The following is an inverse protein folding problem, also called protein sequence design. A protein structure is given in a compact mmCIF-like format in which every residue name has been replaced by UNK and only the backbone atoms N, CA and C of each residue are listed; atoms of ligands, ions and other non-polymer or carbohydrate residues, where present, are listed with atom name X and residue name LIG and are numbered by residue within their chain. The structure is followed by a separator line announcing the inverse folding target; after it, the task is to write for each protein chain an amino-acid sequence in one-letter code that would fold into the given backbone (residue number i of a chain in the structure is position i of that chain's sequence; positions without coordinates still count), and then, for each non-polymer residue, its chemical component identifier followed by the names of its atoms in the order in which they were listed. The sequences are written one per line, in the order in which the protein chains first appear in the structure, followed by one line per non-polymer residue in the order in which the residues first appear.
data_IF_943120456407
#
_entry.id   IF_943120456407
#
_cell.length_a   1.000
_cell.length_b   1.000
_cell.length_c   1.000
_cell.angle_alpha   90.00
_cell.angle_beta   90.00
_cell.angle_gamma   90.00
#
_symmetry.space_group_name_H-M   'P 1'
#
loop_
_entity.id
_entity.type
_entity.pdbx_description
1 polymer ?
#
# COMPACT_ATOMS: atom_id res chain seq x y z
N UNK A 1 -34.83 15.56 0.38
CA UNK A 1 -33.38 15.22 1.30
C UNK A 1 -33.17 13.76 0.65
N UNK A 2 -32.04 13.60 -0.52
CA UNK A 2 -31.38 12.28 -0.85
C UNK A 2 -29.89 12.19 0.16
N UNK A 3 -30.32 11.45 1.02
CA UNK A 3 -29.18 11.05 1.83
C UNK A 3 -27.91 10.55 1.15
N UNK A 4 -26.77 11.26 1.17
CA UNK A 4 -25.33 10.80 0.62
C UNK A 4 -25.49 9.45 0.89
N UNK A 5 -24.74 8.65 -0.07
CA UNK A 5 -24.45 7.37 0.32
C UNK A 5 -23.29 7.61 1.02
N UNK A 6 -23.29 6.90 2.53
CA UNK A 6 -22.39 6.63 2.97
C UNK A 6 -21.48 6.17 2.05
N UNK A 7 -19.82 6.48 2.09
CA UNK A 7 -18.62 6.15 1.82
C UNK A 7 -18.53 4.43 2.63
N UNK A 8 -18.90 3.57 1.48
CA UNK A 8 -18.53 2.14 1.65
C UNK A 8 -17.20 1.90 1.11
N UNK A 9 -16.61 1.52 1.33
CA UNK A 9 -15.12 1.00 0.80
C UNK A 9 -15.42 0.17 0.06
N UNK A 10 -15.85 0.31 -1.34
CA UNK A 10 -16.24 -0.57 -2.35
C UNK A 10 -14.90 -1.47 -2.97
N UNK A 11 -14.05 -1.58 -2.14
CA UNK A 11 -12.88 -2.79 -2.96
C UNK A 11 -13.15 -4.00 -2.06
N UNK A 12 -13.32 -4.91 -3.21
CA UNK A 12 -13.29 -6.22 -2.82
C UNK A 12 -12.22 -6.87 -2.29
N UNK A 13 -11.97 -8.37 -1.36
CA UNK A 13 -10.59 -8.41 -0.77
C UNK A 13 -9.86 -8.67 -1.96
N UNK A 14 -10.48 -9.23 -2.67
CA UNK A 14 -9.28 -9.98 -3.78
C UNK A 14 -8.86 -8.39 -4.78
N UNK A 15 -9.18 -8.06 -4.84
CA UNK A 15 -8.15 -6.78 -5.40
C UNK A 15 -7.28 -6.24 -4.22
N UNK A 16 -7.88 -5.98 -3.13
CA UNK A 16 -6.88 -5.89 -2.16
C UNK A 16 -5.53 -6.50 -1.96
N UNK A 17 -5.83 -8.28 -1.92
CA UNK A 17 -4.69 -9.06 -2.24
C UNK A 17 -3.99 -8.86 -3.18
N UNK A 18 -4.25 -8.70 -4.63
CA UNK A 18 -3.45 -8.19 -6.07
C UNK A 18 -3.08 -6.78 -5.41
N UNK A 19 -2.95 -6.31 -4.70
CA UNK A 19 -1.87 -5.10 -4.28
C UNK A 19 -0.92 -5.59 -3.50
N UNK A 20 -0.90 -6.57 -2.90
CA UNK A 20 0.22 -6.86 -1.80
C UNK A 20 1.09 -7.71 -2.46
N UNK A 21 2.02 -7.91 -2.74
CA UNK A 21 3.49 -7.94 -3.19
C UNK A 21 4.56 -8.35 -2.70
N UNK A 22 5.44 -9.62 -2.91
CA UNK A 22 6.25 -10.17 -2.32
C UNK A 22 7.83 -9.18 -2.40
N UNK A 23 8.32 -8.76 -2.05
CA UNK A 23 9.40 -7.89 -2.03
C UNK A 23 10.41 -8.26 -1.11
N UNK A 24 11.99 -8.64 -1.11
CA UNK A 24 13.17 -8.94 -0.58
C UNK A 24 12.78 -10.02 0.58
N UNK A 25 11.79 -10.82 0.12
CA UNK A 25 10.92 -12.01 1.01
C UNK A 25 9.88 -11.25 1.93
N UNK A 26 9.56 -10.09 2.26
CA UNK A 26 8.13 -9.54 2.71
C UNK A 26 7.23 -9.27 1.66
N UNK A 27 6.18 -8.96 2.09
CA UNK A 27 5.34 -8.73 1.69
C UNK A 27 4.49 -7.14 1.93
N UNK A 28 4.83 -6.66 1.21
CA UNK A 28 4.43 -4.53 1.17
C UNK A 28 3.62 -4.81 -0.21
N UNK A 29 2.95 -3.43 0.15
CA UNK A 29 2.19 -2.30 -0.73
C UNK A 29 2.48 -1.39 -0.73
N UNK A 30 2.96 -1.09 -2.17
CA UNK A 30 3.16 0.36 -2.59
C UNK A 30 2.73 1.45 -2.52
N UNK A 31 3.45 2.43 -2.44
CA UNK A 31 2.73 4.14 -2.54
C UNK A 31 1.28 4.41 -3.21
N UNK A 32 1.10 3.89 -4.25
CA UNK A 32 0.64 4.05 -5.44
C UNK A 32 -0.55 3.89 -4.94
N UNK A 33 -0.96 2.42 -4.91
CA UNK A 33 -2.18 1.54 -4.34
C UNK A 33 -2.43 2.09 -3.15
N UNK A 34 -1.53 2.14 -1.77
CA UNK A 34 -1.98 2.86 -0.77
C UNK A 34 -2.88 4.40 -0.81
N UNK A 35 -1.99 5.08 -1.71
CA UNK A 35 -2.56 6.33 -1.88
C UNK A 35 -4.01 6.39 -2.34
N UNK A 36 -4.08 5.40 -3.54
CA UNK A 36 -5.00 5.10 -4.06
C UNK A 36 -6.28 4.82 -3.18
N UNK A 37 -6.06 3.59 -2.47
CA UNK A 37 -6.72 3.23 -1.25
C UNK A 37 -7.20 4.46 -0.24
N UNK A 38 -6.19 5.09 0.38
CA UNK A 38 -6.72 6.54 1.09
C UNK A 38 -7.14 7.66 1.07
N UNK A 39 -7.62 7.37 -0.71
CA UNK A 39 -7.95 8.80 -1.39
C UNK A 39 -6.95 10.10 -1.42
N UNK A 40 -5.64 9.49 -1.52
CA UNK A 40 -5.03 11.12 -1.24
C UNK A 40 -3.91 11.05 -2.54
N UNK A 41 -3.37 11.98 -2.91
CA UNK A 41 -1.94 12.05 -3.59
C UNK A 41 -0.79 11.05 -2.90
N UNK A 42 -0.35 10.10 -4.03
CA UNK A 42 1.18 9.94 -3.71
C UNK A 42 2.23 10.46 -2.75
N UNK A 43 2.06 11.45 -3.39
CA UNK A 43 3.25 13.01 -2.97
C UNK A 43 2.83 13.38 -1.33
N UNK A 44 1.66 13.29 -1.25
CA UNK A 44 0.94 13.60 0.35
C UNK A 44 1.45 12.60 0.90
N UNK A 45 1.13 11.07 0.72
CA UNK A 45 1.12 9.79 1.77
C UNK A 45 3.03 10.02 1.91
N UNK A 46 3.61 10.35 0.57
CA UNK A 46 5.16 9.91 1.12
C UNK A 46 5.71 11.28 1.71
N UNK A 47 4.99 12.79 1.82
CA UNK A 47 5.38 13.68 2.47
C UNK A 47 5.21 13.26 4.10
N UNK A 48 3.64 12.59 3.96
CA UNK A 48 3.14 12.57 5.45
C UNK A 48 4.13 11.40 6.27
N UNK A 49 4.31 10.30 5.03
CA UNK A 49 5.85 9.44 6.07
C UNK A 49 7.26 10.35 6.30
N UNK A 50 7.37 11.10 5.62
CA UNK A 50 8.65 11.85 5.28
C UNK A 50 8.81 12.79 7.09
N UNK A 51 7.85 13.51 6.99
CA UNK A 51 7.40 14.30 8.30
C UNK A 51 7.58 13.06 9.68
N UNK A 52 7.33 12.26 9.47
CA UNK A 52 7.44 11.32 10.92
C UNK A 52 8.25 10.15 10.15
N UNK A 53 9.48 10.58 9.72
CA UNK A 53 10.38 9.46 9.72
C UNK A 53 10.73 8.68 10.90
N UNK A 54 10.94 9.75 12.41
CA UNK A 54 11.32 8.28 13.30
C UNK A 54 10.67 7.09 13.74
N UNK A 55 9.11 7.64 13.05
CA UNK A 55 8.01 6.50 13.08
C UNK A 55 8.48 5.27 12.32
N UNK A 56 8.80 5.46 11.15
CA UNK A 56 8.85 4.21 10.10
C UNK A 56 10.76 4.13 9.50
N UNK A 57 11.06 3.03 10.67
CA UNK A 57 12.29 2.36 10.19
C UNK A 57 12.09 1.64 8.85
N UNK A 58 13.41 1.41 8.28
CA UNK A 58 13.67 0.36 7.30
C UNK A 58 12.68 -0.91 7.03
N UNK A 59 12.52 -1.68 8.22
CA UNK A 59 11.59 -2.59 7.67
C UNK A 59 9.96 -2.38 8.03
N UNK A 60 9.64 -1.07 7.77
CA UNK A 60 7.91 -0.39 7.92
C UNK A 60 8.04 0.13 6.52
N UNK A 61 9.03 0.76 6.07
CA UNK A 61 8.90 1.04 4.91
C UNK A 61 10.41 1.16 4.15
N UNK A 62 10.41 0.97 3.11
CA UNK A 62 12.12 1.32 2.28
C UNK A 62 11.07 1.41 0.83
N UNK A 63 11.98 2.59 0.24
CA UNK A 63 11.81 2.88 -1.65
C UNK A 63 12.76 2.13 -1.88
N UNK A 64 11.85 1.42 -3.03
CA UNK A 64 12.38 0.50 -4.13
C UNK A 64 13.47 0.41 -4.65
N UNK A 65 14.40 -0.46 -4.79
CA UNK A 65 15.56 -0.21 -6.08
C UNK A 65 14.91 -0.06 -7.79
N UNK A 66 15.60 0.08 -8.78
CA UNK A 66 15.05 0.42 -9.94
C UNK A 66 14.88 -1.26 -10.38
N UNK A 67 15.45 -2.19 -9.91
CA UNK A 67 15.59 -3.77 -10.06
C UNK A 67 14.35 -4.02 -9.38
N UNK A 68 14.33 -3.84 -8.24
CA UNK A 68 12.82 -4.49 -7.58
C UNK A 68 11.40 -3.97 -8.14
N UNK A 69 11.44 -2.62 -8.71
CA UNK A 69 10.31 -1.89 -9.27
C UNK A 69 10.04 -2.43 -10.29
N UNK A 70 11.57 -3.16 -10.80
CA UNK A 70 10.91 -3.64 -12.48
C UNK A 70 10.25 -4.90 -12.76
N UNK A 71 11.26 -5.70 -11.18
CA UNK A 71 10.44 -7.18 -11.13
C UNK A 71 9.04 -6.93 -10.69
N UNK A 72 8.77 -5.79 -9.50
CA UNK A 72 7.17 -5.35 -9.47
C UNK A 72 6.37 -5.19 -10.77
N UNK A 73 6.46 -4.34 -11.73
CA UNK A 73 5.92 -4.62 -12.68
C UNK A 73 5.73 -5.51 -13.48
N UNK A 74 6.83 -6.19 -13.80
CA UNK A 74 6.56 -7.53 -14.13
C UNK A 74 5.48 -8.48 -13.96
N UNK A 75 5.06 -8.63 -12.48
CA UNK A 75 4.23 -9.28 -12.10
C UNK A 75 2.90 -8.72 -11.88
N UNK A 76 3.11 -7.53 -12.53
CA UNK A 76 1.16 -6.95 -13.01
C UNK A 76 0.64 -7.59 -14.00
N UNK A 77 0.86 -8.35 -14.78
CA UNK A 77 1.21 -8.85 -16.25
C UNK A 77 0.24 -7.97 -16.96
N UNK A 78 0.28 -6.50 -16.79
CA UNK A 78 -0.33 -5.76 -17.58
C UNK A 78 0.39 -4.44 -18.09
N UNK A 79 0.49 -4.74 -19.51
CA UNK A 79 1.11 -3.89 -20.74
C UNK A 79 0.44 -2.26 -20.16
N UNK A 80 1.18 -1.05 -19.92
CA UNK A 80 1.60 -0.26 -20.56
C UNK A 80 2.62 0.19 -19.77
N UNK A 81 4.24 -0.43 -20.32
CA UNK A 81 5.07 0.49 -20.29
C UNK A 81 5.37 1.92 -20.56
N UNK A 82 4.75 2.76 -19.53
CA UNK A 82 5.18 3.89 -19.64
C UNK A 82 6.65 4.15 -19.89
N UNK A 83 6.95 5.06 -21.20
CA UNK A 83 7.93 5.26 -21.61
C UNK A 83 8.24 7.18 -20.94
N UNK A 84 8.46 6.91 -19.28
CA UNK A 84 8.67 8.34 -19.02
C UNK A 84 8.67 7.64 -17.80
N UNK A 85 10.06 7.02 -17.41
CA UNK A 85 10.67 6.78 -15.86
C UNK A 85 10.04 7.69 -14.99
N UNK A 86 9.31 6.95 -14.00
CA UNK A 86 8.63 8.30 -12.64
C UNK A 86 10.25 8.44 -12.39
N UNK A 87 9.95 9.48 -12.15
CA UNK A 87 11.44 10.01 -11.87
C UNK A 87 12.24 10.08 -10.12
N UNK A 88 10.90 9.21 -9.46
CA UNK A 88 11.16 9.07 -7.89
C UNK A 88 10.50 7.22 -7.74
N UNK A 89 11.84 6.36 -7.29
CA UNK A 89 10.96 4.76 -7.52
C UNK A 89 10.01 5.12 -6.15
N UNK A 90 8.71 4.18 -6.44
CA UNK A 90 7.86 3.94 -5.19
C UNK A 90 8.56 3.42 -3.88
N UNK A 91 7.90 4.01 -2.97
CA UNK A 91 7.77 3.40 -1.37
C UNK A 91 7.26 1.91 -1.33
N UNK A 92 7.92 0.98 -0.52
CA UNK A 92 7.50 0.47 -0.19
C UNK A 92 6.90 0.32 1.51
N UNK A 93 5.60 -0.28 1.92
CA UNK A 93 5.20 -0.59 3.39
C UNK A 93 4.93 -2.00 3.52
N UNK A 94 5.20 -2.47 4.58
CA UNK A 94 5.05 -3.84 5.22
C UNK A 94 3.81 -3.60 6.12
N UNK A 95 3.35 -4.63 6.60
CA UNK A 95 2.22 -4.74 7.40
C UNK A 95 2.51 -3.71 8.45
N UNK A 96 3.64 -3.74 9.21
CA UNK A 96 3.87 -2.52 10.30
C UNK A 96 3.84 -1.35 9.42
N UNK A 97 4.50 -1.38 8.69
CA UNK A 97 4.24 0.52 7.50
C UNK A 97 3.09 0.37 7.77
N UNK A 98 2.15 0.16 7.34
CA UNK A 98 0.73 0.41 7.09
C UNK A 98 0.17 0.42 8.59
N UNK A 99 0.43 -0.36 9.35
CA UNK A 99 -0.24 0.13 10.64
C UNK A 99 0.42 0.92 11.31
N UNK A 100 1.59 1.91 11.11
CA UNK A 100 1.71 2.93 11.28
C UNK A 100 0.97 4.33 10.66
N UNK A 101 0.96 3.68 9.63
CA UNK A 101 0.01 4.77 8.61
C UNK A 101 -0.92 5.11 9.44
N UNK A 102 -2.05 4.43 10.14
CA UNK A 102 -2.97 4.63 10.89
C UNK A 102 -2.60 5.63 12.37
N UNK A 103 -1.41 6.01 12.44
CA UNK A 103 -1.18 7.16 13.68
C UNK A 103 -1.01 8.45 12.91
N UNK A 104 -0.57 8.42 11.30
CA UNK A 104 -0.71 9.87 10.34
C UNK A 104 -1.35 10.06 10.00
N UNK A 105 -2.84 9.29 9.57
CA UNK A 105 -3.70 8.83 8.82
C UNK A 105 -4.80 8.80 9.21
N UNK A 106 -5.65 10.27 10.08
CA UNK A 106 -6.71 10.11 11.01
C UNK A 106 -7.87 10.19 10.72
N UNK A 107 -8.06 10.61 9.10
CA UNK A 107 -9.53 10.54 8.83
C UNK A 107 -10.40 9.17 9.05
N UNK A 108 -11.70 9.41 9.48
CA UNK A 108 -12.51 8.28 9.31
C UNK A 108 -12.84 7.26 8.08
N UNK A 109 -12.46 7.72 6.84
CA UNK A 109 -11.94 6.96 5.50
C UNK A 109 -10.74 5.83 6.03
N UNK A 110 -9.80 6.85 5.98
CA UNK A 110 -8.34 5.99 6.30
C UNK A 110 -8.50 5.12 6.97
N UNK A 111 -9.63 5.39 8.52
CA UNK A 111 -8.97 4.35 9.26
C UNK A 111 -10.01 2.60 8.89
N UNK A 112 -10.90 2.92 7.74
CA UNK A 112 -11.85 1.96 7.78
C UNK A 112 -10.55 0.86 6.96
N UNK A 113 -10.42 1.94 5.76
CA UNK A 113 -9.18 1.45 4.52
C UNK A 113 -8.05 0.72 5.43
N UNK A 114 -7.79 1.30 6.46
CA UNK A 114 -6.31 0.36 7.13
C UNK A 114 -6.93 -1.12 7.88
N UNK A 115 -7.78 -0.72 8.11
CA UNK A 115 -8.20 -1.57 8.96
C UNK A 115 -9.02 -3.30 8.08
N UNK A 116 -9.16 -2.70 6.65
CA UNK A 116 -9.14 -3.92 5.49
C UNK A 116 -7.70 -4.08 5.13
N UNK A 117 -6.68 -3.43 4.91
CA UNK A 117 -5.36 -3.58 4.50
C UNK A 117 -5.25 -4.52 5.49
N UNK A 118 -4.74 -4.29 6.58
CA UNK A 118 -4.49 -5.21 7.91
C UNK A 118 -4.86 -6.62 7.51
N UNK A 119 -6.30 -6.80 7.56
CA UNK A 119 -6.92 -8.31 7.55
C UNK A 119 -6.72 -8.96 6.17
N UNK A 120 -6.41 -7.96 5.23
CA UNK A 120 -5.96 -8.66 3.90
C UNK A 120 -4.38 -9.36 4.06
N UNK A 121 -3.36 -8.86 4.97
CA UNK A 121 -1.93 -9.36 5.61
C UNK A 121 -2.31 -10.53 6.16
N UNK A 122 -3.15 -10.03 7.28
CA UNK A 122 -3.07 -11.37 8.13
C UNK A 122 -3.75 -12.55 7.38
N UNK A 123 -5.06 -12.47 6.42
CA UNK A 123 -5.71 -13.54 5.78
C UNK A 123 -4.32 -14.36 4.63
N UNK A 124 -3.51 -14.07 3.90
CA UNK A 124 -2.24 -13.65 3.63
C UNK A 124 -1.22 -14.81 4.25
N UNK A 125 -1.33 -14.11 5.35
CA UNK A 125 -0.25 -14.75 6.40
C UNK A 125 -0.30 -16.04 6.59
N UNK A 126 -1.73 -16.39 6.95
CA UNK A 126 -2.43 -17.69 7.01
C UNK A 126 -2.19 -18.76 5.91
N UNK A 127 -2.45 -18.42 4.73
CA UNK A 127 -2.33 -19.12 3.44
C UNK A 127 -0.91 -20.12 3.11
N UNK A 128 0.06 -19.29 4.11
CA UNK A 128 1.29 -20.21 4.01
C UNK A 128 1.60 -21.02 5.13
N UNK A 129 0.32 -21.90 6.15
CA UNK A 129 0.69 -22.35 6.80
C UNK A 129 0.28 -23.85 6.59
N UNK A 130 -0.48 -24.21 5.45
CA UNK A 130 -0.64 -25.76 5.16
C UNK A 130 0.34 -26.37 4.32
N UNK A 131 1.34 -26.18 4.71
CA UNK A 131 2.13 -27.06 3.60
C UNK A 131 2.75 -28.73 4.74
#
# INVERSE_FOLDING_TARGET
MRKKPSTDLAVAPEELQRMVHVVRGQRVMPDFDLAGLYGVPTSALNQAVQRNADRFPDDFAYQLTQQEFTGLISQIVTSKGGRGGRRKLPWAFTEHGVAMLSSVLRSPAAVRVNIEIMRTFVRLRRTVGTA
#
